data_IF_982881603599
#
_entry.id   IF_982881603599
#
_cell.length_a   1.000
_cell.length_b   1.000
_cell.length_c   1.000
_cell.angle_alpha   90.00
_cell.angle_beta   90.00
_cell.angle_gamma   90.00
#
_symmetry.space_group_name_H-M   'P 1'
#
loop_
_entity.id
_entity.type
_entity.pdbx_description
1 polymer ?
#
# COMPACT_ATOMS: atom_id res chain seq x y z
N UNK A 1 8.88 43.32 -16.22
CA UNK A 1 9.23 43.21 -14.60
C UNK A 1 9.08 41.70 -14.32
N UNK A 2 9.65 41.08 -14.20
CA UNK A 2 9.40 39.83 -13.40
C UNK A 2 10.37 39.78 -11.99
N UNK A 3 9.57 39.20 -11.14
CA UNK A 3 9.82 39.05 -9.61
C UNK A 3 10.49 37.84 -9.63
N UNK A 4 11.71 37.50 -9.41
CA UNK A 4 12.11 36.65 -9.16
C UNK A 4 12.27 36.07 -7.32
N UNK A 5 11.12 35.14 -7.10
CA UNK A 5 11.24 34.51 -6.00
C UNK A 5 12.24 33.61 -5.58
N UNK A 6 13.33 33.61 -4.37
CA UNK A 6 14.16 33.06 -3.68
C UNK A 6 13.89 31.66 -2.71
N UNK A 7 14.31 30.84 -3.07
CA UNK A 7 13.49 29.77 -3.17
C UNK A 7 15.02 29.37 -1.46
N UNK A 8 15.01 29.71 -0.23
CA UNK A 8 15.84 29.10 0.52
C UNK A 8 15.53 27.78 1.02
N UNK A 9 17.36 27.20 0.74
CA UNK A 9 17.76 26.01 1.39
C UNK A 9 17.91 26.20 2.75
N UNK A 10 17.29 25.35 3.57
CA UNK A 10 17.84 24.44 4.64
C UNK A 10 18.61 23.62 4.81
N UNK A 11 19.86 23.78 4.86
CA UNK A 11 20.65 23.28 5.27
C UNK A 11 20.64 22.43 6.83
N UNK A 12 20.82 21.54 7.04
CA UNK A 12 20.67 20.88 8.25
C UNK A 12 22.15 20.13 8.57
N UNK A 13 22.87 20.66 8.60
CA UNK A 13 24.25 20.52 9.59
C UNK A 13 24.27 19.58 10.69
N UNK A 14 24.59 18.56 10.27
CA UNK A 14 24.57 17.49 11.65
C UNK A 14 25.87 17.36 11.97
N UNK A 15 26.58 18.23 13.26
CA UNK A 15 27.31 18.40 13.62
C UNK A 15 27.82 16.74 14.63
N UNK A 16 28.97 16.10 13.67
CA UNK A 16 29.15 14.36 14.73
C UNK A 16 30.60 15.22 15.98
N UNK A 17 30.54 15.30 16.75
CA UNK A 17 31.00 15.80 17.74
C UNK A 17 31.91 14.02 18.34
N UNK A 18 33.08 13.99 17.67
CA UNK A 18 34.42 12.68 18.43
C UNK A 18 34.91 13.28 19.59
N UNK A 19 34.41 12.24 20.60
CA UNK A 19 35.35 12.49 21.79
C UNK A 19 36.20 10.70 21.92
N UNK A 20 37.48 10.89 22.03
CA UNK A 20 37.98 9.85 22.19
C UNK A 20 38.84 9.97 23.86
N UNK A 21 39.26 8.87 23.82
CA UNK A 21 39.32 8.57 25.51
C UNK A 21 39.02 7.45 26.38
N UNK A 22 39.34 6.36 26.76
CA UNK A 22 39.13 5.59 28.13
C UNK A 22 39.08 4.13 28.50
N UNK A 23 40.04 3.75 28.48
CA UNK A 23 40.64 2.41 28.52
C UNK A 23 39.88 1.65 30.15
N UNK A 24 39.23 0.62 29.67
CA UNK A 24 38.63 0.01 30.62
C UNK A 24 37.80 -0.90 31.11
N UNK A 25 37.58 -2.19 31.13
CA UNK A 25 36.81 -3.77 31.78
C UNK A 25 35.45 -3.78 30.54
N UNK A 26 35.64 -4.79 30.69
CA UNK A 26 34.95 -5.87 30.05
C UNK A 26 33.97 -6.09 30.73
N UNK A 27 32.23 -6.19 30.14
CA UNK A 27 31.34 -6.66 30.26
C UNK A 27 30.67 -6.41 28.88
N UNK A 28 30.69 -7.76 28.91
CA UNK A 28 29.54 -8.51 27.63
C UNK A 28 28.08 -8.09 27.63
N UNK A 29 27.48 -6.73 27.11
CA UNK A 29 26.22 -6.70 27.23
C UNK A 29 25.65 -7.51 25.80
N UNK A 30 25.44 -8.51 25.66
CA UNK A 30 24.98 -8.92 24.74
C UNK A 30 24.18 -8.09 24.05
N UNK A 31 24.22 -7.85 22.99
CA UNK A 31 23.32 -6.67 22.18
C UNK A 31 22.70 -8.11 21.37
N UNK A 32 21.70 -8.59 21.49
CA UNK A 32 20.88 -9.63 20.89
C UNK A 32 19.79 -8.09 20.48
N UNK A 33 20.47 -7.97 19.07
CA UNK A 33 19.04 -7.55 17.69
C UNK A 33 18.28 -8.91 17.79
N UNK A 34 17.25 -8.19 17.72
CA UNK A 34 16.17 -9.69 17.41
C UNK A 34 16.28 -9.78 16.21
N UNK A 35 16.82 -10.74 16.04
CA UNK A 35 16.77 -11.48 14.41
C UNK A 35 15.06 -11.71 14.63
N UNK A 36 14.55 -10.37 13.68
CA UNK A 36 12.86 -10.83 13.16
C UNK A 36 13.31 -12.52 12.37
N UNK A 37 12.44 -13.14 12.97
CA UNK A 37 12.75 -14.41 12.63
C UNK A 37 11.38 -14.50 11.23
N UNK A 38 12.47 -14.39 10.23
CA UNK A 38 11.30 -14.28 8.87
C UNK A 38 10.91 -15.85 9.00
N UNK A 39 9.47 -14.97 8.70
CA UNK A 39 8.74 -16.84 8.84
C UNK A 39 8.98 -16.74 7.24
N UNK A 40 9.27 -18.01 6.97
CA UNK A 40 9.64 -18.72 5.85
C UNK A 40 7.99 -19.57 5.49
N UNK A 41 7.50 -18.63 4.25
CA UNK A 41 6.10 -18.27 3.26
C UNK A 41 6.40 -19.04 2.47
N UNK A 42 5.83 -20.00 2.80
CA UNK A 42 5.39 -21.38 1.56
C UNK A 42 4.19 -21.11 0.23
N UNK A 43 4.96 -21.01 -0.54
CA UNK A 43 3.53 -21.43 -1.27
C UNK A 43 2.13 -22.42 -1.23
N UNK A 44 1.27 -22.35 -1.44
CA UNK A 44 0.02 -23.08 -0.91
C UNK A 44 0.55 -24.71 -2.19
N UNK A 45 0.50 -25.93 -2.19
CA UNK A 45 0.79 -27.16 -2.75
C UNK A 45 -0.51 -27.32 -3.86
N UNK A 46 -1.64 -26.77 -3.24
CA UNK A 46 -2.76 -26.63 -3.69
C UNK A 46 -3.85 -25.40 -4.18
N UNK A 47 -2.83 -24.67 -4.88
CA UNK A 47 -3.82 -23.16 -4.89
C UNK A 47 -4.90 -23.22 -4.97
N UNK A 48 -5.63 -22.06 -4.74
CA UNK A 48 -6.72 -21.46 -4.93
C UNK A 48 -7.13 -20.53 -5.89
N UNK A 49 -7.40 -21.08 -7.10
CA UNK A 49 -7.43 -20.15 -8.10
C UNK A 49 -7.91 -18.59 -8.17
N UNK A 50 -9.14 -18.67 -7.25
CA UNK A 50 -10.08 -16.96 -6.85
C UNK A 50 -9.24 -16.57 -5.65
N UNK A 51 -8.28 -17.08 -5.01
CA UNK A 51 -7.39 -16.47 -3.99
C UNK A 51 -7.38 -14.73 -3.80
N UNK A 52 -6.87 -14.11 -5.31
CA UNK A 52 -6.99 -12.46 -5.60
C UNK A 52 -8.26 -12.28 -5.75
N UNK A 53 -9.04 -12.84 -5.87
CA UNK A 53 -10.44 -12.45 -5.86
C UNK A 53 -11.10 -12.31 -4.18
N UNK A 54 -10.83 -13.34 -3.53
CA UNK A 54 -11.01 -13.45 -2.24
C UNK A 54 -10.44 -12.30 -1.89
N UNK A 55 -9.15 -12.11 -1.56
CA UNK A 55 -8.57 -10.98 -0.96
C UNK A 55 -8.79 -9.36 -1.48
N UNK A 56 -9.13 -9.45 -2.50
CA UNK A 56 -9.73 -8.16 -3.22
C UNK A 56 -11.12 -7.85 -2.84
N UNK A 57 -12.28 -9.36 -2.70
CA UNK A 57 -13.10 -9.10 -2.20
C UNK A 57 -12.96 -8.52 -0.50
N UNK A 58 -12.36 -8.84 0.29
CA UNK A 58 -12.07 -8.84 1.82
C UNK A 58 -11.70 -7.79 1.99
N UNK A 59 -10.70 -6.77 1.49
CA UNK A 59 -10.84 -5.87 1.73
C UNK A 59 -11.42 -4.33 0.79
N UNK A 60 -12.55 -4.86 -0.46
CA UNK A 60 -12.94 -3.52 -1.22
C UNK A 60 -13.84 -3.09 0.01
N UNK A 61 -14.33 -2.12 0.52
CA UNK A 61 -15.42 -1.35 0.86
C UNK A 61 -16.54 -1.03 0.14
N UNK A 62 -17.54 -1.34 0.51
CA UNK A 62 -18.51 -0.42 -0.51
C UNK A 62 -18.64 0.91 -0.56
N UNK A 63 -19.17 1.56 -1.97
CA UNK A 63 -18.81 2.99 -1.73
C UNK A 63 -19.92 3.56 -0.63
N UNK A 64 -20.68 3.42 -0.58
CA UNK A 64 -21.70 3.94 0.43
C UNK A 64 -21.01 3.93 2.01
N UNK A 65 -20.03 2.94 2.76
CA UNK A 65 -19.20 2.78 3.34
C UNK A 65 -18.37 3.61 3.28
N UNK A 66 -17.50 3.99 2.67
CA UNK A 66 -16.50 4.77 2.09
C UNK A 66 -16.93 6.22 2.20
N UNK A 67 -18.16 6.62 1.82
CA UNK A 67 -18.48 7.75 2.26
C UNK A 67 -19.22 7.87 3.38
N UNK A 68 -19.80 6.92 3.79
CA UNK A 68 -20.17 7.61 5.32
C UNK A 68 -18.76 7.54 6.56
N UNK A 69 -17.79 7.30 5.83
CA UNK A 69 -16.51 7.51 7.10
C UNK A 69 -15.83 9.22 6.36
N UNK A 70 -16.09 9.55 5.11
CA UNK A 70 -15.69 10.86 4.61
C UNK A 70 -16.90 11.69 5.73
N UNK A 71 -17.82 11.32 5.93
CA UNK A 71 -19.26 12.24 6.32
C UNK A 71 -19.22 12.39 7.83
N UNK A 72 -18.49 10.91 8.36
CA UNK A 72 -18.10 11.09 9.98
C UNK A 72 -16.95 12.02 10.12
N UNK A 73 -15.84 11.57 9.39
CA UNK A 73 -14.49 12.81 9.21
C UNK A 73 -15.31 14.45 9.56
N UNK A 74 -15.78 14.24 8.73
CA UNK A 74 -16.44 16.07 8.34
C UNK A 74 -17.55 16.30 9.18
N UNK A 75 -18.08 15.81 10.05
CA UNK A 75 -18.90 15.93 11.26
C UNK A 75 -17.80 16.06 12.35
N UNK A 76 -17.17 15.35 12.74
CA UNK A 76 -16.16 15.69 13.58
C UNK A 76 -15.67 17.24 13.82
N UNK A 77 -15.03 17.25 12.57
CA UNK A 77 -14.23 18.30 12.51
C UNK A 77 -15.35 19.82 12.61
N UNK A 78 -15.77 19.68 11.91
CA UNK A 78 -17.43 20.99 12.07
C UNK A 78 -17.80 21.00 13.54
N UNK A 79 -17.86 19.97 14.27
CA UNK A 79 -18.22 20.02 15.62
C UNK A 79 -17.20 20.85 16.38
N UNK A 80 -15.81 20.89 15.79
CA UNK A 80 -14.67 21.77 16.36
C UNK A 80 -14.16 23.23 15.51
N UNK A 81 -15.00 23.65 14.77
CA UNK A 81 -15.49 24.52 13.71
C UNK A 81 -13.98 24.46 12.50
N UNK A 82 -13.55 22.96 12.26
CA UNK A 82 -12.53 23.42 11.20
C UNK A 82 -13.64 22.62 10.03
N UNK A 83 -12.70 22.75 8.82
CA UNK A 83 -13.44 21.89 7.52
C UNK A 83 -12.45 20.57 7.09
N UNK A 84 -13.55 19.78 6.32
CA UNK A 84 -12.76 18.71 6.10
C UNK A 84 -13.06 18.84 3.84
N UNK A 85 -12.45 18.64 3.20
CA UNK A 85 -12.71 18.40 1.90
C UNK A 85 -13.47 17.89 1.53
N UNK A 86 -14.26 17.24 0.71
CA UNK A 86 -14.54 15.92 0.30
C UNK A 86 -13.93 15.65 -0.76
N UNK A 87 -13.98 14.13 -0.37
CA UNK A 87 -12.79 13.83 -1.31
C UNK A 87 -13.63 12.23 -2.41
N UNK A 88 -13.35 12.29 -3.42
CA UNK A 88 -14.08 11.04 -4.33
C UNK A 88 -13.71 9.75 -3.13
N UNK A 89 -14.55 8.93 -3.05
CA UNK A 89 -14.56 7.43 -2.86
C UNK A 89 -13.51 6.86 -3.48
N UNK A 90 -12.43 6.08 -2.88
CA UNK A 90 -11.24 5.59 -4.03
C UNK A 90 -11.35 4.22 -4.72
N UNK A 91 -10.58 4.45 -5.31
CA UNK A 91 -10.80 3.06 -6.72
C UNK A 91 -11.18 1.60 -5.73
N UNK A 92 -11.69 0.88 -6.31
CA UNK A 92 -11.53 -0.55 -5.98
C UNK A 92 -9.94 -1.38 -5.51
N UNK A 93 -9.57 -1.44 -4.27
CA UNK A 93 -8.64 -2.34 -3.82
C UNK A 93 -8.33 -3.31 -5.01
N UNK A 94 -6.86 -3.62 -5.15
CA UNK A 94 -6.68 -4.50 -5.76
C UNK A 94 -5.04 -5.09 -5.71
N UNK A 95 -4.64 -6.19 -4.72
CA UNK A 95 -4.02 -6.89 -4.44
C UNK A 95 -2.84 -7.10 -5.21
N UNK A 96 -2.98 -7.27 -6.57
CA UNK A 96 -2.19 -7.55 -7.64
C UNK A 96 -1.43 -6.00 -8.13
N UNK A 97 -2.08 -4.98 -7.66
CA UNK A 97 -0.99 -3.61 -7.53
C UNK A 97 -0.23 -3.66 -7.08
N UNK A 98 -0.42 -4.53 -5.77
CA UNK A 98 0.55 -4.65 -4.41
C UNK A 98 2.43 -5.19 -5.16
N UNK A 99 2.18 -6.08 -5.88
CA UNK A 99 2.60 -6.97 -6.47
C UNK A 99 3.72 -6.30 -7.86
N UNK A 100 4.57 -5.42 -8.04
CA UNK A 100 5.96 -4.91 -8.64
C UNK A 100 6.29 -6.01 -9.72
N UNK A 101 6.50 -6.16 -10.86
CA UNK A 101 5.61 -4.49 -11.73
C UNK A 101 4.08 -4.19 -11.56
N UNK A 102 4.07 -3.47 -12.08
CA UNK A 102 2.67 -3.63 -12.76
C UNK A 102 1.85 -4.26 -13.72
N UNK A 103 0.82 -4.61 -13.21
CA UNK A 103 0.60 -5.46 -14.84
C UNK A 103 0.72 -4.41 -16.49
N UNK A 104 0.72 -4.54 -17.32
CA UNK A 104 0.90 -3.77 -18.05
C UNK A 104 0.58 -4.85 -19.54
N UNK A 105 -0.16 -4.49 -20.13
CA UNK A 105 -0.98 -4.64 -21.52
C UNK A 105 -0.16 -4.09 -22.46
N UNK A 106 0.30 -5.07 -24.01
CA UNK A 106 0.44 -4.49 -25.12
C UNK A 106 -0.42 -3.18 -25.42
N UNK A 107 -2.05 -3.10 -25.42
CA UNK A 107 -3.01 -2.02 -25.65
C UNK A 107 -1.96 -0.77 -24.80
N UNK A 108 -2.36 -0.93 -23.75
CA UNK A 108 -1.64 -0.14 -22.90
C UNK A 108 -0.09 0.80 -23.12
N UNK A 109 0.64 -0.26 -23.16
CA UNK A 109 2.14 0.15 -23.13
C UNK A 109 1.87 1.07 -25.08
N UNK A 110 1.31 0.93 -25.63
CA UNK A 110 1.21 1.49 -27.52
C UNK A 110 0.48 2.35 -26.24
N UNK A 111 -0.39 2.73 -26.30
CA UNK A 111 -1.57 4.02 -25.78
C UNK A 111 -0.88 5.31 -24.73
N UNK A 112 -0.39 4.44 -23.53
CA UNK A 112 0.14 5.22 -22.97
C UNK A 112 1.60 5.25 -21.79
N UNK A 113 2.49 4.24 -22.76
CA UNK A 113 3.77 4.15 -22.36
C UNK A 113 3.55 3.31 -20.95
N UNK A 114 4.13 3.59 -19.90
CA UNK A 114 4.31 3.44 -18.58
C UNK A 114 3.14 3.90 -17.70
N UNK A 115 2.89 5.51 -18.22
CA UNK A 115 1.95 6.33 -17.55
C UNK A 115 0.79 5.55 -17.40
N UNK A 116 -0.21 4.86 -16.23
CA UNK A 116 -0.94 4.45 -16.51
C UNK A 116 -2.29 5.78 -16.59
N UNK A 117 -3.35 5.72 -17.19
CA UNK A 117 -4.08 6.96 -17.40
C UNK A 117 -4.34 7.49 -15.23
N UNK A 118 -3.81 7.88 -15.16
CA UNK A 118 -4.28 8.77 -14.01
C UNK A 118 -5.69 9.55 -14.25
N UNK A 119 -6.57 9.48 -13.56
CA UNK A 119 -7.89 9.84 -13.81
C UNK A 119 -7.57 11.10 -12.51
N UNK A 120 -7.22 12.63 -12.99
CA UNK A 120 -6.54 13.45 -12.70
C UNK A 120 -7.53 13.78 -11.23
N UNK A 121 -8.22 13.32 -10.26
CA UNK A 121 -9.21 13.47 -9.24
C UNK A 121 -8.18 13.41 -8.34
N UNK A 122 -7.06 12.96 -8.11
CA UNK A 122 -6.22 13.21 -7.29
C UNK A 122 -5.40 14.62 -7.17
N UNK A 123 -4.95 14.94 -8.23
CA UNK A 123 -4.74 16.70 -8.40
C UNK A 123 -4.86 17.59 -8.09
N UNK A 124 -6.86 17.36 -7.70
CA UNK A 124 -7.54 19.00 -8.11
C UNK A 124 -7.95 18.61 -6.65
N UNK A 125 -7.63 17.73 -5.56
CA UNK A 125 -8.16 17.99 -4.16
C UNK A 125 -7.58 18.73 -3.27
N UNK A 126 -8.79 20.05 -2.73
CA UNK A 126 -8.25 20.91 -2.05
C UNK A 126 -7.59 20.32 -1.12
N UNK A 127 -6.41 20.93 -0.73
CA UNK A 127 -5.35 21.03 0.72
C UNK A 127 -6.31 21.41 1.61
N UNK A 128 -5.69 20.10 2.38
CA UNK A 128 -6.57 20.20 4.11
C UNK A 128 -5.83 21.40 5.15
N UNK A 129 -5.96 22.03 5.78
CA UNK A 129 -5.24 22.87 6.38
C UNK A 129 -4.81 22.06 7.65
N UNK A 130 -3.65 23.22 8.46
CA UNK A 130 -3.01 22.54 9.42
C UNK A 130 -3.47 22.04 10.38
N UNK A 131 -4.39 22.91 11.55
CA UNK A 131 -5.33 22.70 12.08
C UNK A 131 -6.24 21.35 11.68
N UNK A 132 -7.40 21.55 10.49
CA UNK A 132 -8.11 20.20 10.23
C UNK A 132 -7.29 19.01 10.16
N UNK A 133 -5.62 19.49 9.44
CA UNK A 133 -5.22 18.08 9.59
C UNK A 133 -4.63 17.62 11.26
N UNK A 134 -4.53 17.92 12.30
CA UNK A 134 -3.98 18.19 13.19
C UNK A 134 -5.43 17.45 14.00
N UNK A 135 -6.62 18.27 14.08
CA UNK A 135 -7.55 17.22 14.67
C UNK A 135 -8.42 16.19 14.08
N UNK A 136 -7.59 16.04 12.85
CA UNK A 136 -8.13 14.48 12.06
C UNK A 136 -7.50 13.40 12.54
N UNK A 137 -6.03 13.58 12.86
CA UNK A 137 -4.54 13.35 13.68
C UNK A 137 -5.24 12.81 15.15
N UNK A 138 -5.46 13.60 15.32
CA UNK A 138 -5.30 13.68 17.06
C UNK A 138 -4.09 13.67 17.64
N UNK A 139 -3.53 14.01 19.32
CA UNK A 139 -2.52 13.78 19.68
C UNK A 139 -2.61 12.45 20.31
N UNK A 140 -1.26 12.01 19.99
CA UNK A 140 -0.53 10.14 20.52
C UNK A 140 -0.55 10.11 21.53
N UNK A 141 0.08 11.59 21.88
CA UNK A 141 -0.06 11.65 24.09
C UNK A 141 -0.73 11.39 24.57
N UNK A 142 -2.04 11.93 24.48
CA UNK A 142 -3.55 11.65 24.45
C UNK A 142 -4.48 10.22 24.60
N UNK A 143 -3.24 9.15 24.22
CA UNK A 143 -3.42 7.70 23.99
C UNK A 143 -3.52 7.21 22.35
N UNK A 144 -2.98 6.18 22.33
CA UNK A 144 -2.71 5.07 20.93
C UNK A 144 -3.51 4.54 20.63
N UNK A 145 -4.33 3.96 19.85
CA UNK A 145 -5.28 2.76 19.32
C UNK A 145 -4.31 2.23 18.35
N UNK A 146 -3.58 0.66 18.80
CA UNK A 146 -2.73 -0.25 18.00
C UNK A 146 -3.82 -1.83 17.96
N UNK A 147 -3.54 -2.49 16.46
CA UNK A 147 -4.12 -3.75 16.50
C UNK A 147 -3.27 -4.55 16.30
N UNK A 148 -2.73 -5.60 17.39
CA UNK A 148 -1.98 -6.53 17.02
C UNK A 148 -1.22 -7.14 15.67
N UNK A 149 -0.16 -7.30 15.22
CA UNK A 149 0.04 -8.08 13.90
C UNK A 149 -0.45 -6.55 12.86
N UNK A 150 -0.77 -5.40 13.41
CA UNK A 150 -0.61 -3.88 11.99
C UNK A 150 -0.35 -3.09 12.41
N UNK A 151 1.12 -3.06 11.78
CA UNK A 151 1.84 -1.84 12.13
C UNK A 151 1.46 -0.77 12.25
N UNK A 152 1.69 0.17 12.98
CA UNK A 152 1.54 1.55 13.19
C UNK A 152 0.07 2.06 14.42
N UNK A 153 -0.27 3.11 14.70
CA UNK A 153 -1.01 3.44 16.07
C UNK A 153 -2.27 4.70 15.71
N UNK A 154 -3.24 4.77 16.08
CA UNK A 154 -3.50 6.49 15.74
C UNK A 154 -3.72 6.82 17.04
N UNK A 155 -4.08 8.17 16.99
CA UNK A 155 -4.23 9.13 18.24
C UNK A 155 -5.74 8.59 18.81
N UNK A 156 -6.41 8.14 19.87
CA UNK A 156 -7.77 7.87 20.33
C UNK A 156 -8.50 9.07 20.58
N UNK A 157 -8.27 10.51 20.84
CA UNK A 157 -8.88 11.56 20.14
C UNK A 157 -8.90 12.15 18.96
N UNK A 158 -8.32 11.66 17.87
CA UNK A 158 -8.61 11.91 16.67
C UNK A 158 -9.90 11.81 15.90
N UNK A 159 -10.27 12.68 15.42
CA UNK A 159 -11.48 12.56 14.10
C UNK A 159 -11.38 11.38 13.49
N UNK A 160 -10.09 10.81 13.22
CA UNK A 160 -9.75 9.53 12.20
C UNK A 160 -10.58 8.54 13.42
N UNK A 161 -9.83 8.66 14.72
CA UNK A 161 -10.59 7.29 15.66
C UNK A 161 -11.62 7.09 15.49
N UNK A 162 -12.74 8.48 15.60
CA UNK A 162 -13.70 8.67 15.53
C UNK A 162 -14.83 8.18 14.67
N UNK A 163 -14.41 8.39 13.64
CA UNK A 163 -14.69 8.12 12.42
C UNK A 163 -14.66 6.79 12.08
N UNK A 164 -13.36 6.17 12.26
CA UNK A 164 -13.66 4.56 12.56
C UNK A 164 -14.94 3.88 13.56
N UNK A 165 -14.62 4.50 14.55
CA UNK A 165 -15.44 4.19 15.55
C UNK A 165 -17.22 4.12 15.38
N UNK A 166 -17.14 5.17 14.56
CA UNK A 166 -19.38 5.50 14.01
C UNK A 166 -19.03 4.59 12.66
N UNK A 167 -17.89 3.88 12.04
CA UNK A 167 -18.28 3.32 10.64
C UNK A 167 -17.90 1.72 11.19
N UNK A 168 -17.08 1.43 11.70
CA UNK A 168 -16.64 0.31 11.96
C UNK A 168 -17.04 -0.30 13.31
N UNK A 169 -17.57 0.52 14.25
CA UNK A 169 -17.98 0.16 15.16
C UNK A 169 -17.32 0.54 16.57
N UNK A 170 -16.07 0.10 16.10
CA UNK A 170 -14.96 -0.01 17.26
C UNK A 170 -13.75 0.98 16.20
N UNK A 171 -12.55 2.21 16.93
CA UNK A 171 -11.17 2.07 16.33
C UNK A 171 -10.29 1.16 15.69
N UNK A 172 -10.27 0.14 16.83
CA UNK A 172 -9.35 -0.85 16.26
C UNK A 172 -9.76 -1.66 15.38
N UNK A 173 -11.19 -1.70 15.22
CA UNK A 173 -11.63 -2.43 13.72
C UNK A 173 -11.59 -1.83 12.61
N UNK A 174 -11.85 -0.53 12.63
CA UNK A 174 -10.93 0.61 11.84
C UNK A 174 -9.76 0.51 11.55
N UNK A 175 -8.68 0.80 12.39
CA UNK A 175 -7.22 0.51 12.00
C UNK A 175 -7.17 -1.01 11.54
N UNK A 176 -7.49 -2.07 11.70
CA UNK A 176 -7.38 -3.55 11.37
C UNK A 176 -7.82 -3.28 9.96
N UNK A 177 -9.26 -2.72 9.77
CA UNK A 177 -9.16 -2.71 8.26
C UNK A 177 -8.46 -1.77 7.40
N UNK A 178 -8.41 -0.69 7.16
CA UNK A 178 -7.66 0.10 7.07
C UNK A 178 -5.89 -0.03 6.71
N UNK A 179 -5.12 -0.23 8.04
CA UNK A 179 -4.03 -0.40 7.97
C UNK A 179 -3.65 -1.83 7.70
N UNK A 180 -4.53 -3.06 8.07
CA UNK A 180 -4.14 -4.19 7.64
C UNK A 180 -4.95 -4.42 6.06
N UNK A 181 -5.11 -3.70 5.69
CA UNK A 181 -5.02 -4.39 3.49
C UNK A 181 -4.17 -3.78 3.31
N UNK A 182 -3.32 -2.94 3.52
CA UNK A 182 -2.08 -2.38 2.67
C UNK A 182 -0.71 -3.46 3.79
N UNK A 183 -0.78 -4.13 4.89
CA UNK A 183 0.29 -4.47 5.82
C UNK A 183 0.22 -6.57 5.65
N UNK A 184 -1.09 -6.68 6.15
CA UNK A 184 -1.37 -8.13 6.31
C UNK A 184 -0.97 -9.26 5.17
N UNK A 185 -1.24 -8.71 3.81
CA UNK A 185 -0.97 -9.53 2.69
C UNK A 185 0.38 -9.35 2.07
N UNK A 186 1.12 -7.84 2.92
CA UNK A 186 2.30 -7.88 1.83
C UNK A 186 3.68 -9.03 2.05
N UNK A 187 3.40 -9.38 3.31
CA UNK A 187 4.72 -10.85 2.99
C UNK A 187 4.40 -11.67 2.71
N UNK A 188 3.31 -12.28 2.02
CA UNK A 188 2.87 -13.20 1.07
C UNK A 188 3.15 -12.41 -0.18
N UNK A 189 2.19 -11.12 -0.86
CA UNK A 189 2.88 -10.90 -1.93
C UNK A 189 4.29 -10.62 -2.39
N UNK A 190 5.04 -10.17 -1.12
CA UNK A 190 7.03 -10.19 -1.03
C UNK A 190 7.53 -11.35 -1.63
N UNK A 191 6.75 -12.61 -1.02
CA UNK A 191 7.36 -14.11 -0.97
C UNK A 191 7.44 -14.60 -2.68
N UNK A 192 6.08 -13.84 -3.27
CA UNK A 192 6.25 -14.05 -4.49
C UNK A 192 7.35 -13.63 -5.60
N UNK A 193 8.02 -12.75 -4.86
CA UNK A 193 9.58 -12.10 -5.75
C UNK A 193 10.71 -12.92 -5.58
N UNK A 194 10.41 -14.08 -4.42
CA UNK A 194 11.52 -15.10 -4.12
C UNK A 194 11.39 -16.06 -4.38
N UNK A 195 10.11 -16.54 -4.92
CA UNK A 195 9.82 -17.88 -5.44
C UNK A 195 10.59 -18.05 -6.74
N UNK A 196 11.10 -19.35 -7.41
CA UNK A 196 11.84 -19.85 -8.20
C UNK A 196 11.49 -19.88 -9.48
N UNK A 197 10.07 -19.98 -9.55
CA UNK A 197 9.37 -19.38 -10.91
C UNK A 197 8.93 -18.58 -11.36
N UNK A 198 9.09 -17.21 -10.39
CA UNK A 198 9.43 -15.88 -10.70
C UNK A 198 10.69 -15.26 -11.02
N UNK A 199 11.59 -16.06 -10.56
CA UNK A 199 13.31 -16.11 -10.87
C UNK A 199 12.96 -16.40 -12.63
N UNK A 200 12.99 -17.60 -12.54
CA UNK A 200 13.05 -17.91 -14.10
C UNK A 200 12.38 -17.41 -15.35
N UNK A 201 11.04 -17.01 -14.52
CA UNK A 201 10.27 -15.83 -15.59
C UNK A 201 10.95 -14.53 -16.07
N UNK A 202 11.17 -13.98 -15.10
CA UNK A 202 12.00 -12.76 -15.36
C UNK A 202 13.54 -12.93 -16.00
N UNK A 203 14.45 -14.25 -15.84
CA UNK A 203 14.99 -14.56 -16.58
C UNK A 203 14.81 -14.73 -18.63
N UNK A 204 13.37 -15.51 -18.60
CA UNK A 204 13.05 -15.50 -19.95
C UNK A 204 12.39 -14.11 -20.53
N UNK A 205 11.96 -13.38 -19.78
CA UNK A 205 11.74 -12.17 -20.07
C UNK A 205 12.75 -11.06 -20.52
N UNK A 206 13.90 -11.47 -19.76
CA UNK A 206 15.31 -11.00 -20.45
C UNK A 206 16.08 -11.05 -21.27
N UNK A 207 15.76 -12.18 -21.39
CA UNK A 207 16.09 -13.08 -23.02
C UNK A 207 15.13 -12.60 -23.80
N UNK A 208 14.28 -12.58 -23.84
CA UNK A 208 13.23 -11.65 -25.01
C UNK A 208 13.27 -10.08 -25.11
N UNK A 209 14.03 -9.54 -24.27
CA UNK A 209 14.15 -7.89 -24.26
C UNK A 209 15.68 -8.10 -24.92
N UNK A 210 16.79 -8.92 -24.77
CA UNK A 210 17.73 -8.88 -25.07
C UNK A 210 17.91 -9.11 -26.81
N UNK A 211 17.32 -10.05 -26.96
CA UNK A 211 17.07 -10.92 -28.62
C UNK A 211 16.95 -10.01 -29.34
N UNK A 212 15.14 -9.71 -29.03
CA UNK A 212 14.28 -9.13 -29.87
C UNK A 212 14.42 -7.60 -29.78
N UNK A 213 14.88 -6.97 -28.99
CA UNK A 213 15.00 -5.62 -28.92
C UNK A 213 16.42 -5.03 -28.68
N UNK A 214 17.60 -5.87 -28.33
CA UNK A 214 18.58 -5.25 -27.83
C UNK A 214 18.94 -4.77 -26.29
N UNK A 215 17.73 -4.85 -25.87
CA UNK A 215 17.76 -4.32 -24.35
C UNK A 215 18.61 -5.20 -23.16
N UNK A 216 19.13 -4.55 -22.58
CA UNK A 216 19.49 -5.24 -21.44
C UNK A 216 19.09 -4.75 -20.24
N UNK A 217 18.56 -5.45 -20.04
CA UNK A 217 17.59 -4.47 -18.30
C UNK A 217 17.53 -5.67 -17.46
N UNK A 218 18.13 -5.70 -15.96
CA UNK A 218 17.96 -6.67 -15.28
C UNK A 218 16.02 -7.44 -14.52
N UNK A 219 15.39 -6.59 -14.71
CA UNK A 219 14.28 -6.86 -14.06
C UNK A 219 13.30 -6.19 -14.63
N UNK A 220 11.85 -5.81 -15.26
CA UNK A 220 10.75 -5.07 -15.61
C UNK A 220 10.49 -3.93 -14.74
N UNK A 221 10.83 -3.97 -13.38
CA UNK A 221 10.51 -2.93 -12.35
C UNK A 221 11.52 -1.67 -12.48
N UNK A 222 13.04 -2.09 -13.01
CA UNK A 222 14.07 -1.40 -13.25
C UNK A 222 13.70 -0.60 -14.72
N UNK A 223 12.25 -1.39 -15.54
CA UNK A 223 12.34 -1.02 -16.84
C UNK A 223 11.38 0.41 -16.66
N UNK A 224 10.55 0.52 -16.20
CA UNK A 224 10.25 1.60 -15.60
C UNK A 224 10.76 3.07 -15.53
N UNK A 225 12.29 3.36 -14.78
CA UNK A 225 12.86 4.09 -14.34
C UNK A 225 14.11 4.25 -15.80
N UNK A 226 14.00 3.26 -16.31
CA UNK A 226 15.48 3.27 -17.29
C UNK A 226 15.58 4.65 -18.57
N UNK A 227 16.09 5.25 -18.23
CA UNK A 227 16.33 6.45 -19.14
C UNK A 227 17.56 6.26 -20.46
N UNK A 228 17.97 5.07 -20.53
CA UNK A 228 18.46 5.39 -21.98
C UNK A 228 18.10 4.98 -23.36
N UNK A 229 16.73 4.93 -23.70
CA UNK A 229 16.07 4.94 -24.93
C UNK A 229 14.73 5.72 -24.59
N UNK A 230 13.81 6.13 -25.29
CA UNK A 230 12.48 6.38 -25.26
C UNK A 230 11.75 5.81 -24.37
N UNK A 231 11.31 6.31 -23.17
CA UNK A 231 10.25 5.48 -22.25
C UNK A 231 9.43 4.79 -22.95
N UNK A 232 8.34 5.56 -23.66
CA UNK A 232 7.24 4.90 -24.27
C UNK A 232 7.66 3.45 -25.10
N UNK A 233 8.59 3.79 -25.89
CA UNK A 233 9.37 2.76 -26.87
C UNK A 233 9.55 1.71 -25.87
N UNK A 234 10.04 1.78 -25.00
CA UNK A 234 11.00 1.22 -24.06
C UNK A 234 9.01 0.08 -23.36
N UNK A 235 8.63 0.88 -22.98
CA UNK A 235 7.07 0.24 -22.32
C UNK A 235 6.66 -0.50 -23.25
N UNK A 236 6.82 -0.17 -24.86
CA UNK A 236 6.14 -1.18 -25.60
C UNK A 236 6.86 -2.63 -25.77
N UNK A 237 8.43 -2.38 -25.49
CA UNK A 237 9.35 -3.81 -25.84
C UNK A 237 8.98 -4.43 -24.40
N UNK A 238 8.56 -3.74 -23.55
CA UNK A 238 8.27 -4.48 -22.30
C UNK A 238 6.80 -5.17 -21.98
N UNK A 239 6.53 -4.66 -22.72
CA UNK A 239 4.32 -5.67 -23.29
C UNK A 239 4.64 -6.86 -23.78
N UNK A 240 5.31 -6.28 -24.72
CA UNK A 240 5.76 -7.57 -25.98
C UNK A 240 6.19 -8.61 -25.28
N UNK A 241 7.01 -8.52 -24.48
CA UNK A 241 7.96 -9.53 -23.46
C UNK A 241 7.54 -10.23 -22.65
N UNK A 242 7.14 -9.47 -22.01
CA UNK A 242 5.32 -10.31 -21.04
C UNK A 242 4.78 -10.99 -21.41
N UNK A 243 4.18 -10.52 -23.00
CA UNK A 243 3.23 -11.39 -23.42
C UNK A 243 3.69 -12.75 -24.13
N UNK A 244 4.93 -12.53 -24.65
CA UNK A 244 5.25 -13.81 -24.90
C UNK A 244 5.92 -14.69 -24.20
N UNK A 245 6.24 -14.38 -22.50
CA UNK A 245 6.73 -15.22 -21.81
C UNK A 245 5.08 -15.88 -21.01
N UNK A 246 4.22 -15.21 -21.31
CA UNK A 246 3.38 -15.24 -20.51
C UNK A 246 3.44 -14.84 -18.82
N UNK A 247 3.81 -13.60 -18.74
CA UNK A 247 4.10 -12.67 -17.45
C UNK A 247 3.26 -13.03 -16.94
N UNK A 248 2.06 -12.34 -16.65
CA UNK A 248 0.68 -11.99 -16.27
C UNK A 248 0.25 -13.06 -15.15
N UNK A 249 0.06 -14.23 -16.76
CA UNK A 249 -0.68 -15.58 -16.26
C UNK A 249 0.11 -16.44 -14.98
N UNK A 250 1.50 -16.09 -15.14
CA UNK A 250 2.94 -16.99 -14.76
C UNK A 250 2.51 -16.21 -12.81
N UNK A 251 2.41 -14.86 -12.83
CA UNK A 251 2.61 -14.23 -11.92
C UNK A 251 1.37 -14.40 -10.93
N UNK A 252 0.32 -14.47 -11.31
CA UNK A 252 -1.19 -14.38 -10.97
C UNK A 252 -0.96 -15.91 -10.54
N UNK A 253 -0.56 -17.10 -11.32
CA UNK A 253 -0.67 -18.67 -10.60
C UNK A 253 0.54 -18.27 -9.29
N UNK A 254 1.48 -17.47 -9.28
CA UNK A 254 2.59 -17.75 -8.42
C UNK A 254 1.69 -16.93 -6.86
N UNK A 255 1.02 -16.00 -7.21
CA UNK A 255 0.23 -14.78 -6.37
C UNK A 255 -0.79 -15.72 -5.71
N UNK A 256 -1.45 -16.28 -6.46
CA UNK A 256 -2.86 -17.36 -5.91
C UNK A 256 -2.22 -18.47 -5.01
N UNK A 257 -1.35 -18.88 -5.53
CA UNK A 257 -0.54 -19.86 -4.15
C UNK A 257 0.17 -19.51 -2.98
N UNK A 258 0.48 -18.39 -2.61
CA UNK A 258 1.19 -17.35 -1.40
C UNK A 258 -0.66 -17.24 -1.21
N UNK A 259 -1.15 -16.43 -2.07
CA UNK A 259 -3.08 -16.12 -1.06
C UNK A 259 -3.65 -16.97 -0.60
N UNK A 260 -3.44 -18.16 -1.10
CA UNK A 260 -4.26 -19.21 -0.41
C UNK A 260 -3.38 -19.89 0.90
N UNK A 261 -2.70 -19.62 1.44
CA UNK A 261 -1.69 -19.18 2.24
C UNK A 261 -1.97 -18.61 3.19
N UNK A 262 -2.04 -17.08 2.53
CA UNK A 262 -2.35 -15.89 3.25
C UNK A 262 -3.58 -16.38 3.80
N UNK A 263 -4.65 -16.81 2.94
CA UNK A 263 -6.10 -17.08 3.94
C UNK A 263 -6.20 -18.28 4.65
N UNK A 264 -5.25 -19.16 4.52
CA UNK A 264 -5.36 -20.32 5.39
C UNK A 264 -4.78 -20.16 6.94
N UNK A 265 -3.14 -19.44 6.66
CA UNK A 265 -2.32 -18.90 8.37
C UNK A 265 -3.52 -17.45 8.70
N UNK A 266 -4.42 -16.61 8.14
CA UNK A 266 -4.93 -15.85 8.83
C UNK A 266 -6.45 -15.61 9.34
N UNK A 267 -6.71 -17.18 9.43
CA UNK A 267 -8.39 -17.59 9.13
C UNK A 267 -9.31 -16.24 10.72
N UNK A 268 -8.52 -16.36 11.57
CA UNK A 268 -8.90 -15.59 12.60
C UNK A 268 -9.31 -14.08 12.49
N UNK A 269 -8.13 -13.45 12.24
CA UNK A 269 -7.68 -11.74 11.02
C UNK A 269 -9.11 -11.54 10.01
N UNK A 270 -8.93 -12.53 9.35
CA UNK A 270 -10.20 -12.78 8.41
C UNK A 270 -11.41 -12.75 8.37
N UNK A 271 -12.09 -13.08 9.55
CA UNK A 271 -12.65 -13.21 10.08
C UNK A 271 -13.53 -11.55 11.02
N UNK A 272 -12.36 -11.32 11.45
CA UNK A 272 -12.52 -9.67 12.24
C UNK A 272 -12.17 -8.51 10.87
N UNK A 273 -11.79 -8.77 9.95
CA UNK A 273 -11.80 -7.78 8.75
C UNK A 273 -13.53 -7.95 7.98
N UNK A 274 -13.49 -9.11 7.94
CA UNK A 274 -15.18 -9.62 7.49
C UNK A 274 -16.02 -8.93 8.35
N UNK A 275 -16.41 -9.03 9.98
CA UNK A 275 -17.08 -8.04 10.96
C UNK A 275 -16.79 -6.71 10.79
N UNK A 276 -15.82 -6.45 10.74
CA UNK A 276 -15.62 -4.75 10.41
C UNK A 276 -16.00 -4.53 9.15
N UNK A 277 -15.96 -4.70 8.20
CA UNK A 277 -16.64 -4.85 6.69
C UNK A 277 -17.97 -4.72 6.81
N UNK A 278 -18.64 -5.62 7.01
CA UNK A 278 -20.48 -5.81 7.13
C UNK A 278 -20.64 -4.71 8.59
N UNK A 279 -19.87 -4.18 9.97
CA UNK A 279 -20.39 -3.40 10.31
C UNK A 279 -20.48 -2.33 9.52
N UNK A 280 -19.50 -1.05 8.67
CA UNK A 280 -19.29 -0.25 7.82
C UNK A 280 -20.47 -0.39 7.20
N UNK A 281 -21.07 -1.65 6.27
CA UNK A 281 -22.08 -1.64 5.31
C UNK A 281 -23.46 -1.42 6.19
N UNK A 282 -23.44 -1.70 7.64
CA UNK A 282 -24.61 -1.76 8.28
C UNK A 282 -24.99 -0.03 8.74
N UNK A 283 -24.08 0.76 8.97
CA UNK A 283 -24.03 1.55 9.95
C UNK A 283 -23.90 2.60 8.82
N UNK A 284 -23.56 2.60 7.53
CA UNK A 284 -23.15 3.80 6.19
C UNK A 284 -24.65 4.81 6.36
N UNK A 285 -25.81 3.54 6.09
CA UNK A 285 -26.98 4.32 6.24
C UNK A 285 -27.70 5.56 7.00
N UNK A 286 -26.93 5.16 8.43
CA UNK A 286 -27.67 6.00 9.19
C UNK A 286 -26.55 7.61 9.40
N UNK A 287 -25.47 6.86 8.77
CA UNK A 287 -24.39 7.91 9.09
C UNK A 287 -24.56 9.35 7.86
N UNK A 288 -25.20 8.86 6.45
CA UNK A 288 -25.07 9.49 5.31
C UNK A 288 -26.75 9.93 6.29
N UNK A 289 -27.77 9.72 6.29
CA UNK A 289 -28.82 10.34 6.39
C UNK A 289 -28.64 11.55 7.39
N UNK A 290 -27.54 12.14 7.89
CA UNK A 290 -27.42 13.02 9.07
C UNK A 290 -26.52 13.58 8.41
N UNK A 291 -26.24 13.79 7.19
CA UNK A 291 -25.07 14.52 6.17
C UNK A 291 -25.90 15.70 5.49
#
# INVERSE_FOLDING_TARGET
MVKRSSIHKILVAVLVSASLVGCGVSNETDSTAGSESSVDIKAASSPDSQAIEKVNTLFSMAPAAQQAKEVATAQCLQEQNLTWPQRPTSQSFSIRSQLSPSPLSPEDAQQYGYQTPTTNVEQNLPAIDDASWAAYMGNPENGGISVEGVPGAIAADGCLAQSYKAVFGSAEAGVLFESGILNLPLPYVNAVKEDERYSDLIGLWRTCMKDHHGVEIDNPDLATIDTSMDSHQLAIYDAQCRQQVNFEEVTTDILNAYLTTFLADNEGVIDQLTQAKRMAEKNAPEILSKS
#
